data_IF_728690826894
#
_entry.id   IF_728690826894
#
_cell.length_a   1.000
_cell.length_b   1.000
_cell.length_c   1.000
_cell.angle_alpha   90.00
_cell.angle_beta   90.00
_cell.angle_gamma   90.00
#
_symmetry.space_group_name_H-M   'P 1'
#
loop_
_entity.id
_entity.type
_entity.pdbx_description
1 polymer ?
#
# COMPACT_ATOMS: atom_id res chain seq x y z
N UNK A 1 -32.36 12.84 -2.95
CA UNK A 1 -32.32 14.53 -2.75
C UNK A 1 -31.81 15.41 -0.88
N UNK A 2 -33.17 14.95 -0.41
CA UNK A 2 -32.96 15.53 1.01
C UNK A 2 -32.25 15.22 1.63
N UNK A 3 -31.75 14.09 2.07
CA UNK A 3 -30.42 13.29 3.16
C UNK A 3 -29.22 14.27 2.22
N UNK A 4 -29.01 14.06 0.92
CA UNK A 4 -27.59 14.63 0.31
C UNK A 4 -27.78 16.04 0.70
N UNK A 5 -28.70 16.73 0.56
CA UNK A 5 -28.95 18.47 0.46
C UNK A 5 -28.78 18.94 1.93
N UNK A 6 -29.39 18.45 3.22
CA UNK A 6 -28.82 18.21 4.76
C UNK A 6 -27.31 18.08 4.87
N UNK A 7 -26.91 16.85 4.44
CA UNK A 7 -25.72 16.70 3.93
C UNK A 7 -24.42 18.01 3.74
N UNK A 8 -24.66 18.43 2.99
CA UNK A 8 -24.37 19.31 2.24
C UNK A 8 -24.23 20.89 2.71
N UNK A 9 -25.26 20.93 3.63
CA UNK A 9 -25.99 22.50 4.50
C UNK A 9 -24.97 21.75 5.69
N UNK A 10 -24.58 20.72 6.35
CA UNK A 10 -23.79 20.64 7.75
C UNK A 10 -22.70 20.54 7.51
N UNK A 11 -22.12 20.20 5.90
CA UNK A 11 -20.33 20.44 5.35
C UNK A 11 -20.63 22.19 5.11
N UNK A 12 -21.50 23.33 4.87
CA UNK A 12 -21.74 24.34 4.45
C UNK A 12 -21.41 24.90 5.77
N UNK A 13 -22.32 25.02 6.97
CA UNK A 13 -22.56 25.44 8.18
C UNK A 13 -20.61 24.81 9.52
N UNK A 14 -20.07 24.72 9.00
CA UNK A 14 -18.64 23.83 9.71
C UNK A 14 -19.01 23.73 10.59
N UNK A 15 -20.09 22.35 10.81
CA UNK A 15 -20.59 21.63 11.98
C UNK A 15 -19.32 20.80 12.33
N UNK A 16 -19.10 20.63 13.57
CA UNK A 16 -17.96 19.82 13.89
C UNK A 16 -17.95 18.28 13.53
N UNK A 17 -17.12 17.73 13.35
CA UNK A 17 -16.74 16.23 12.92
C UNK A 17 -17.55 15.77 13.97
N UNK A 18 -17.54 15.84 15.02
CA UNK A 18 -18.47 15.12 15.70
C UNK A 18 -20.15 15.10 15.76
N UNK A 19 -20.55 16.38 15.33
CA UNK A 19 -22.06 17.08 15.21
C UNK A 19 -22.39 16.15 13.99
N UNK A 20 -21.66 16.17 12.53
CA UNK A 20 -21.76 15.15 11.31
C UNK A 20 -21.97 13.63 12.08
N UNK A 21 -21.04 12.99 12.92
CA UNK A 21 -21.10 11.76 12.75
C UNK A 21 -22.35 11.44 13.69
N UNK A 22 -23.00 12.17 14.96
CA UNK A 22 -23.88 12.21 15.30
C UNK A 22 -25.23 12.39 14.50
N UNK A 23 -25.41 13.09 13.67
CA UNK A 23 -26.03 13.29 12.54
C UNK A 23 -26.66 11.94 11.97
N UNK A 24 -25.49 11.65 11.65
CA UNK A 24 -25.36 9.74 10.58
C UNK A 24 -26.27 9.06 11.59
N UNK A 25 -25.70 8.93 12.69
CA UNK A 25 -25.69 7.49 13.97
C UNK A 25 -27.35 7.70 13.71
N UNK A 26 -28.05 9.39 14.04
CA UNK A 26 -29.34 9.62 14.47
C UNK A 26 -30.37 9.07 13.00
N UNK A 27 -29.67 9.41 11.86
CA UNK A 27 -29.93 9.07 10.40
C UNK A 27 -30.53 7.61 10.87
N UNK A 28 -29.17 7.21 10.68
CA UNK A 28 -29.50 5.52 10.09
C UNK A 28 -30.03 4.53 11.63
N UNK A 29 -30.07 5.02 12.79
CA UNK A 29 -31.39 4.92 13.92
C UNK A 29 -32.82 4.94 13.33
N UNK A 30 -33.37 5.86 12.38
CA UNK A 30 -34.50 6.46 12.13
C UNK A 30 -34.50 5.77 11.10
N UNK A 31 -33.88 5.32 10.26
CA UNK A 31 -34.10 4.30 8.98
C UNK A 31 -34.51 2.80 9.49
N UNK A 32 -33.81 2.44 10.18
CA UNK A 32 -33.98 0.98 11.31
C UNK A 32 -35.26 1.15 11.64
N UNK A 33 -35.83 2.11 12.74
CA UNK A 33 -36.92 1.97 13.27
C UNK A 33 -38.12 2.10 12.52
N UNK A 34 -38.00 2.78 11.41
CA UNK A 34 -38.58 3.07 9.77
C UNK A 34 -39.01 1.68 9.37
N UNK A 35 -38.41 0.68 9.71
CA UNK A 35 -38.60 -0.95 9.38
C UNK A 35 -37.52 -1.00 8.09
N UNK A 36 -36.46 -0.41 7.82
CA UNK A 36 -35.44 -0.58 6.44
C UNK A 36 -34.25 -1.33 7.17
N UNK A 37 -34.14 -2.45 6.57
CA UNK A 37 -32.97 -3.57 6.88
C UNK A 37 -31.59 -2.89 6.70
N UNK A 38 -30.36 -2.65 7.61
CA UNK A 38 -29.50 -1.95 7.50
C UNK A 38 -28.78 -2.16 6.23
N UNK A 39 -29.19 -3.12 5.78
CA UNK A 39 -28.56 -3.66 4.43
C UNK A 39 -28.88 -2.88 2.79
N UNK A 40 -29.92 -2.58 3.37
CA UNK A 40 -31.23 -1.41 2.32
C UNK A 40 -31.41 -0.13 2.38
N UNK A 41 -30.54 0.47 3.64
CA UNK A 41 -29.98 1.58 4.42
C UNK A 41 -28.52 1.95 3.79
N UNK A 42 -27.81 0.91 3.56
CA UNK A 42 -26.12 1.07 2.90
C UNK A 42 -25.99 1.13 1.59
N UNK A 43 -27.03 1.30 1.09
CA UNK A 43 -26.75 1.37 -0.56
C UNK A 43 -25.58 2.43 -0.82
N UNK A 44 -25.30 1.80 -1.68
CA UNK A 44 -24.27 2.04 -2.80
C UNK A 44 -23.65 3.56 -2.96
N UNK A 45 -25.14 4.32 -3.05
CA UNK A 45 -25.06 5.48 -2.81
C UNK A 45 -25.09 6.48 -1.73
N UNK A 46 -25.69 6.00 -0.68
CA UNK A 46 -25.16 6.70 0.30
C UNK A 46 -24.24 6.63 0.92
N UNK A 47 -23.27 5.65 0.80
CA UNK A 47 -21.57 5.39 0.90
C UNK A 47 -20.84 5.84 0.27
N UNK A 48 -21.38 6.39 -0.86
CA UNK A 48 -20.59 7.29 -1.98
C UNK A 48 -20.54 8.91 -0.84
N UNK A 49 -22.05 9.18 -0.78
CA UNK A 49 -22.52 11.11 -0.35
C UNK A 49 -21.59 10.73 1.26
N UNK A 50 -21.18 9.76 1.89
CA UNK A 50 -21.45 9.49 3.30
C UNK A 50 -19.45 9.51 3.02
N UNK A 51 -18.57 9.48 2.16
CA UNK A 51 -17.16 8.90 2.04
C UNK A 51 -16.30 10.30 1.69
N UNK A 52 -17.06 11.48 1.25
CA UNK A 52 -16.44 12.81 1.32
C UNK A 52 -16.05 13.47 2.29
N UNK A 53 -16.96 13.44 3.39
CA UNK A 53 -16.58 14.13 4.42
C UNK A 53 -15.62 13.17 5.71
N UNK A 54 -15.61 11.75 5.51
CA UNK A 54 -15.04 10.90 6.16
C UNK A 54 -13.41 11.04 5.80
N UNK A 55 -13.32 11.37 4.61
CA UNK A 55 -11.77 11.58 3.88
C UNK A 55 -11.10 13.14 4.71
N UNK A 56 -12.18 13.74 4.86
CA UNK A 56 -11.72 15.22 6.07
C UNK A 56 -11.23 14.84 7.17
N UNK A 57 -12.20 13.51 8.20
CA UNK A 57 -12.01 13.08 9.13
C UNK A 57 -10.94 12.49 9.19
N UNK A 58 -10.48 11.91 8.11
CA UNK A 58 -9.00 10.92 8.91
C UNK A 58 -7.39 11.89 9.51
N UNK A 59 -7.53 11.53 10.49
CA UNK A 59 -6.63 12.25 10.92
C UNK A 59 -5.59 12.56 10.28
N UNK A 60 -4.98 12.98 9.80
CA UNK A 60 -3.57 13.24 9.16
C UNK A 60 -2.86 11.78 9.74
N UNK A 61 -2.16 11.09 8.64
CA UNK A 61 -1.12 10.16 9.13
C UNK A 61 -0.46 10.35 9.57
N UNK A 62 0.06 10.76 11.01
CA UNK A 62 1.36 10.68 11.38
C UNK A 62 2.37 9.95 10.88
N UNK A 63 3.23 10.21 10.20
CA UNK A 63 3.85 9.19 9.65
C UNK A 63 5.16 9.26 10.86
N UNK A 64 4.85 8.50 12.30
CA UNK A 64 5.51 7.72 13.09
C UNK A 64 6.79 7.75 11.74
N UNK A 65 8.03 8.66 12.48
CA UNK A 65 9.57 8.64 11.74
C UNK A 65 9.80 7.23 11.15
N UNK A 66 9.52 6.58 9.75
CA UNK A 66 9.09 5.49 10.08
C UNK A 66 10.82 4.60 9.92
N UNK A 67 11.32 4.24 11.00
CA UNK A 67 11.89 2.79 11.37
C UNK A 67 13.20 3.48 10.42
N UNK A 68 14.13 4.12 11.18
CA UNK A 68 15.29 4.60 10.66
C UNK A 68 16.38 3.99 9.31
N UNK A 69 15.23 4.58 8.02
CA UNK A 69 15.57 3.76 6.54
C UNK A 69 17.02 4.71 6.52
N UNK A 70 17.18 5.58 7.04
CA UNK A 70 18.76 5.85 6.77
C UNK A 70 19.53 5.02 6.80
N UNK A 71 19.53 4.05 8.24
CA UNK A 71 20.19 3.30 9.00
C UNK A 71 20.12 2.05 7.99
N UNK A 72 19.37 1.40 7.05
CA UNK A 72 19.08 0.44 6.24
C UNK A 72 19.84 0.64 5.02
N UNK A 73 19.39 2.02 4.56
CA UNK A 73 19.76 2.47 3.24
C UNK A 73 21.39 2.10 2.96
N UNK A 74 22.02 2.86 4.51
CA UNK A 74 23.38 2.79 5.09
C UNK A 74 24.22 1.57 5.06
N UNK A 75 23.30 0.64 5.78
CA UNK A 75 23.59 -1.02 5.80
C UNK A 75 23.30 -2.11 4.52
N UNK A 76 22.37 -1.56 3.30
CA UNK A 76 22.83 -2.40 2.11
C UNK A 76 23.69 -1.33 1.33
N UNK A 77 24.02 -0.17 1.37
CA UNK A 77 25.19 0.73 0.34
C UNK A 77 26.17 -0.19 0.97
N UNK A 78 26.61 -0.50 2.33
CA UNK A 78 27.85 -0.82 2.50
C UNK A 78 27.59 -2.77 2.45
N UNK A 79 27.16 -3.18 2.04
CA UNK A 79 26.68 -4.81 1.37
C UNK A 79 26.86 -4.62 -0.12
N UNK A 80 26.53 -3.06 -0.94
CA UNK A 80 26.91 -3.21 -1.86
C UNK A 80 28.58 -3.66 -2.48
N UNK A 81 29.31 -3.13 -2.22
CA UNK A 81 30.91 -3.50 -2.69
C UNK A 81 30.90 -5.18 -1.95
N UNK A 82 30.54 -5.44 -1.11
CA UNK A 82 30.58 -7.19 -0.71
C UNK A 82 29.92 -7.99 -1.19
N UNK A 83 28.66 -7.39 -2.13
CA UNK A 83 27.86 -8.45 -3.03
C UNK A 83 28.02 -9.77 -3.25
N UNK A 84 29.53 -10.32 -3.48
CA UNK A 84 29.57 -11.64 -3.89
C UNK A 84 30.13 -12.20 -2.63
N UNK A 85 30.10 -12.02 -1.38
CA UNK A 85 30.47 -12.33 -0.02
C UNK A 85 28.72 -12.63 0.54
N UNK A 86 28.22 -12.13 0.21
CA UNK A 86 26.42 -12.43 0.90
C UNK A 86 25.91 -13.52 0.66
N UNK A 87 25.55 -14.54 1.85
CA UNK A 87 25.27 -15.56 1.66
C UNK A 87 23.42 -15.13 1.15
N UNK A 88 23.43 -16.66 0.44
CA UNK A 88 21.77 -16.32 -0.37
C UNK A 88 20.85 -15.58 0.36
N UNK A 89 20.64 -15.82 1.85
CA UNK A 89 19.55 -15.43 2.83
C UNK A 89 19.76 -14.17 2.79
N UNK A 90 21.37 -13.63 3.03
CA UNK A 90 21.26 -12.01 3.38
C UNK A 90 21.39 -11.57 2.07
N UNK A 91 21.38 -11.56 0.89
CA UNK A 91 21.03 -11.38 -0.35
C UNK A 91 19.83 -11.06 -0.57
N UNK A 92 18.62 -12.11 -0.59
CA UNK A 92 17.56 -12.13 -0.63
C UNK A 92 16.38 -11.63 0.32
N UNK A 93 17.00 -11.06 1.51
CA UNK A 93 16.59 -10.20 2.71
C UNK A 93 16.70 -8.65 2.18
N UNK A 94 17.80 -8.50 1.78
CA UNK A 94 18.72 -7.32 0.87
C UNK A 94 17.45 -7.03 -0.35
N UNK A 95 17.23 -7.81 -0.88
CA UNK A 95 16.38 -7.51 -2.26
C UNK A 95 14.92 -7.41 -1.36
N UNK A 96 14.56 -8.24 -0.76
CA UNK A 96 12.68 -7.80 0.13
C UNK A 96 12.89 -6.55 0.42
N UNK A 97 14.03 -6.29 1.52
CA UNK A 97 13.71 -4.78 2.35
C UNK A 97 14.06 -3.79 1.51
N UNK A 98 14.58 -3.89 0.10
CA UNK A 98 14.52 -2.64 -1.10
C UNK A 98 13.66 -2.65 -1.89
N UNK A 99 12.71 -3.87 -1.83
CA UNK A 99 11.35 -3.43 -2.55
C UNK A 99 9.88 -2.56 -1.26
N UNK A 100 10.33 -3.68 -0.06
CA UNK A 100 9.32 -3.26 1.07
C UNK A 100 9.49 -1.43 1.39
N UNK A 101 10.96 -1.39 1.23
CA UNK A 101 11.23 -0.07 1.61
C UNK A 101 11.40 1.30 0.11
N UNK A 102 11.29 0.74 -0.79
CA UNK A 102 11.05 1.44 -1.63
C UNK A 102 9.70 1.65 -2.39
N UNK A 103 8.91 1.08 -1.78
CA UNK A 103 7.39 0.96 -1.91
C UNK A 103 6.67 0.83 -0.44
N UNK A 104 5.00 0.52 -0.49
CA UNK A 104 4.63 0.58 0.68
C UNK A 104 4.11 -1.21 0.85
N UNK A 105 4.38 -2.01 0.29
CA UNK A 105 4.37 -3.21 0.43
C UNK A 105 4.58 -4.37 1.55
N UNK A 106 3.94 -5.16 1.73
CA UNK A 106 4.51 -5.80 3.14
C UNK A 106 5.13 -7.10 2.79
N UNK A 107 5.59 -7.45 3.82
CA UNK A 107 6.74 -8.96 3.63
C UNK A 107 5.91 -9.90 2.76
N UNK A 108 4.34 -10.21 3.63
CA UNK A 108 3.33 -11.29 2.94
C UNK A 108 3.18 -10.63 1.20
N UNK A 109 2.91 -9.48 1.45
CA UNK A 109 2.33 -8.97 -0.43
C UNK A 109 3.60 -8.99 -1.24
N UNK A 110 5.49 -9.07 -0.60
CA UNK A 110 6.37 -9.02 -1.72
C UNK A 110 6.49 -10.89 -2.12
N UNK A 111 6.00 -11.16 -0.49
CA UNK A 111 6.60 -12.63 -0.48
C UNK A 111 5.78 -13.80 -1.95
N UNK A 112 4.40 -13.13 -2.22
CA UNK A 112 3.53 -13.54 -3.03
C UNK A 112 3.35 -12.75 -4.65
N UNK A 113 4.32 -11.76 -4.30
CA UNK A 113 4.22 -11.31 -5.83
C UNK A 113 5.07 -11.83 -6.77
N UNK A 114 4.54 -11.37 -7.94
CA UNK A 114 4.99 -11.91 -9.54
C UNK A 114 6.20 -10.86 -10.24
N UNK A 115 7.37 -10.93 -10.45
CA UNK A 115 8.33 -10.25 -10.90
C UNK A 115 8.59 -10.08 -12.07
N UNK A 116 8.42 -8.92 -12.89
CA UNK A 116 8.67 -9.17 -14.56
C UNK A 116 9.63 -7.84 -14.90
N UNK A 117 10.67 -8.26 -15.60
CA UNK A 117 11.90 -7.46 -15.97
C UNK A 117 11.43 -6.48 -17.09
N UNK A 118 11.16 -5.15 -16.99
CA UNK A 118 10.81 -4.07 -18.54
C UNK A 118 12.34 -3.82 -19.13
N UNK A 119 11.56 -3.16 -20.29
CA UNK A 119 12.38 -2.36 -20.94
C UNK A 119 13.74 -1.14 -20.23
N UNK A 120 14.47 -0.67 -20.47
CA UNK A 120 14.91 0.57 -19.73
C UNK A 120 16.11 0.14 -18.28
N UNK A 121 15.81 -1.64 -17.88
CA UNK A 121 16.39 -2.08 -16.77
C UNK A 121 15.19 -1.66 -15.49
N UNK A 122 14.18 -1.26 -15.51
CA UNK A 122 12.53 -1.35 -14.68
C UNK A 122 12.37 -2.90 -14.32
N UNK A 123 12.08 -2.77 -13.24
CA UNK A 123 11.31 -4.26 -13.00
C UNK A 123 9.76 -3.80 -12.21
N UNK A 124 9.07 -4.68 -12.83
CA UNK A 124 7.57 -4.56 -12.18
C UNK A 124 7.55 -6.04 -11.72
N UNK A 125 6.47 -5.31 -10.06
CA UNK A 125 6.28 -6.17 -9.19
C UNK A 125 4.99 -6.33 -9.30
N UNK A 126 4.48 -7.44 -8.91
CA UNK A 126 2.25 -7.50 -9.03
C UNK A 126 2.36 -8.31 -8.46
N UNK A 127 1.17 -8.13 -7.19
CA UNK A 127 0.88 -8.87 -6.20
C UNK A 127 -0.91 -8.17 -5.81
N UNK A 128 -1.15 -8.63 -4.87
CA UNK A 128 -2.70 -8.33 -4.21
C UNK A 128 -2.52 -7.54 -2.94
N UNK A 129 -2.87 -6.90 -2.54
CA UNK A 129 -3.38 -6.40 -1.50
C UNK A 129 -4.41 -6.75 -0.59
N UNK A 130 -3.67 -7.21 0.70
CA UNK A 130 -4.86 -8.00 1.53
C UNK A 130 -6.02 -7.31 1.98
N UNK A 131 -6.33 -5.84 2.06
CA UNK A 131 -7.35 -5.39 2.62
C UNK A 131 -8.49 -4.86 1.70
N UNK A 132 -9.49 -5.75 2.26
CA UNK A 132 -10.84 -5.64 1.75
C UNK A 132 -11.34 -5.97 0.72
N UNK A 133 -10.67 -5.66 -0.56
CA UNK A 133 -10.69 -6.28 -1.87
C UNK A 133 -9.43 -6.47 -2.47
N UNK A 134 -9.49 -7.36 -2.99
CA UNK A 134 -8.03 -8.23 -4.02
C UNK A 134 -7.70 -7.34 -4.71
N UNK A 135 -7.66 -5.98 -4.62
CA UNK A 135 -7.21 -4.92 -5.21
C UNK A 135 -5.98 -5.75 -6.13
N UNK A 136 -5.71 -5.87 -7.22
CA UNK A 136 -4.09 -6.11 -7.79
C UNK A 136 -3.00 -4.62 -8.08
N UNK A 137 -2.38 -5.21 -7.06
CA UNK A 137 -1.64 -3.76 -6.78
C UNK A 137 -0.10 -4.05 -7.83
N UNK A 138 0.11 -3.07 -8.87
CA UNK A 138 1.60 -3.11 -9.79
C UNK A 138 2.37 -1.70 -9.08
N UNK A 139 3.41 -2.30 -8.73
CA UNK A 139 4.80 -1.32 -8.36
C UNK A 139 5.80 -0.84 -9.81
N UNK A 140 5.97 -0.22 -10.25
CA UNK A 140 7.26 0.31 -10.98
C UNK A 140 7.98 0.50 -10.95
N UNK A 141 9.57 -0.02 -10.33
CA UNK A 141 11.04 0.13 -9.81
C UNK A 141 11.48 0.92 -11.28
N UNK A 142 12.25 1.89 -10.96
CA UNK A 142 12.72 2.41 -12.06
C UNK A 142 14.43 2.90 -11.56
N UNK A 143 15.23 2.55 -12.20
CA UNK A 143 17.11 2.34 -12.23
C UNK A 143 17.09 3.90 -11.09
N UNK A 144 17.51 3.57 -9.96
CA UNK A 144 18.06 4.87 -9.57
C UNK A 144 19.85 5.53 -10.22
N UNK A 145 20.06 6.68 -9.66
CA UNK A 145 21.48 7.22 -9.68
C UNK A 145 22.98 6.25 -8.84
N UNK A 146 21.78 6.39 -7.69
CA UNK A 146 22.79 5.51 -6.94
C UNK A 146 22.61 3.23 -6.87
N UNK A 147 23.07 2.96 -7.47
CA UNK A 147 23.04 1.63 -8.15
C UNK A 147 23.23 0.65 -6.65
N UNK A 148 23.86 1.25 -5.42
CA UNK A 148 24.43 0.40 -4.70
C UNK A 148 23.05 -0.28 -3.45
N UNK A 149 22.38 1.31 -3.75
CA UNK A 149 20.94 0.72 -3.33
C UNK A 149 19.78 1.07 -4.06
N UNK A 150 20.12 0.64 -5.29
CA UNK A 150 19.16 0.52 -6.41
C UNK A 150 18.60 -0.62 -6.47
N UNK A 151 16.71 -0.66 -5.90
CA UNK A 151 16.09 -2.02 -6.33
C UNK A 151 15.90 -2.43 -7.54
N UNK A 152 16.29 -2.34 -8.74
CA UNK A 152 16.30 -2.79 -9.51
C UNK A 152 17.54 -3.36 -10.26
N UNK A 153 18.50 -3.08 -9.36
CA UNK A 153 19.70 -3.20 -9.44
C UNK A 153 20.15 -4.51 -8.56
N UNK A 154 19.31 -4.60 -7.35
CA UNK A 154 19.35 -5.99 -6.05
C UNK A 154 18.57 -6.60 -6.66
N UNK A 155 17.72 -6.38 -7.53
CA UNK A 155 16.50 -7.49 -8.13
C UNK A 155 17.20 -8.22 -9.52
N UNK A 156 18.24 -7.03 -10.79
CA UNK A 156 18.43 -7.76 -11.63
C UNK A 156 19.35 -9.22 -10.72
N UNK A 157 20.25 -8.68 -10.08
CA UNK A 157 21.36 -9.82 -9.44
C UNK A 157 20.79 -10.82 -8.79
N UNK A 158 19.43 -10.76 -8.18
CA UNK A 158 18.96 -11.91 -7.48
C UNK A 158 18.53 -12.97 -8.89
N UNK A 159 17.74 -12.33 -9.66
CA UNK A 159 17.48 -13.26 -10.66
C UNK A 159 18.27 -13.63 -11.49
N UNK A 160 19.72 -13.24 -11.93
CA UNK A 160 20.95 -13.87 -12.36
C UNK A 160 21.63 -14.67 -11.23
N UNK A 161 21.31 -14.55 -9.92
CA UNK A 161 21.67 -15.73 -9.65
C UNK A 161 20.95 -17.36 -9.34
N UNK A 162 19.64 -16.76 -9.48
CA UNK A 162 18.47 -17.85 -9.61
C UNK A 162 18.45 -18.57 -10.44
N UNK A 163 18.58 -17.79 -11.96
CA UNK A 163 18.83 -18.54 -13.41
C UNK A 163 19.81 -19.86 -13.46
N UNK A 164 20.97 -19.41 -12.64
CA UNK A 164 22.37 -20.05 -12.41
C UNK A 164 21.81 -21.65 -11.66
N UNK A 165 20.83 -21.49 -10.75
CA UNK A 165 19.95 -22.27 -10.00
C UNK A 165 18.86 -23.33 -10.09
N UNK A 166 18.29 -22.55 -10.91
CA UNK A 166 16.98 -23.58 -11.98
C UNK A 166 15.42 -22.64 -11.52
N UNK A 167 15.04 -22.36 -12.78
CA UNK A 167 13.84 -21.16 -13.19
C UNK A 167 12.66 -21.96 -13.09
N UNK A 168 12.55 -23.19 -12.71
CA UNK A 168 11.36 -23.83 -11.69
C UNK A 168 11.03 -23.76 -10.46
N UNK A 169 11.81 -23.07 -9.62
CA UNK A 169 11.63 -22.79 -8.17
C UNK A 169 10.70 -21.04 -8.03
N UNK A 170 9.80 -20.91 -6.79
CA UNK A 170 9.53 -19.41 -6.30
C UNK A 170 10.13 -18.55 -6.77
N UNK A 171 9.80 -17.15 -6.99
CA UNK A 171 10.65 -16.37 -6.79
C UNK A 171 11.64 -15.73 -5.82
N UNK A 172 11.00 -16.10 -4.82
CA UNK A 172 11.35 -15.77 -3.27
C UNK A 172 11.85 -17.04 -2.74
#
# INVERSE_FOLDING_TARGET
LVIANFISQLEADDATNANQANCRSALSTLFQLQGFKKEKINCVALQQIMKKPQAGMRKPIKEEQVWNYDQLLKYIKSKSDQKTQLSEIEFLGIVIATIMGYSTLRLIEVHRSTVLKLPKGCWQVKTAMFKGHYTGVTVIFRPLEDLSICPTQWLSSWMNRRKKKDDELPVW
#
